data_IF_970544813696
#
_entry.id   IF_970544813696
#
_cell.length_a   1.000
_cell.length_b   1.000
_cell.length_c   1.000
_cell.angle_alpha   90.00
_cell.angle_beta   90.00
_cell.angle_gamma   90.00
#
_symmetry.space_group_name_H-M   'P 1'
#
loop_
_entity.id
_entity.type
_entity.pdbx_description
1 polymer ?
#
# COMPACT_ATOMS: atom_id res chain seq x y z
N UNK A 1 90.88 12.41 -28.90
CA UNK A 1 89.61 12.83 -28.21
C UNK A 1 89.84 11.29 -27.84
N UNK A 2 90.14 11.13 -26.85
CA UNK A 2 89.49 10.15 -25.62
C UNK A 2 89.60 10.36 -24.49
N UNK A 3 88.62 9.42 -23.93
CA UNK A 3 88.44 9.24 -22.29
C UNK A 3 87.44 9.76 -21.89
N UNK A 4 87.31 9.16 -21.06
CA UNK A 4 86.37 8.26 -19.87
C UNK A 4 84.64 8.37 -19.17
N UNK A 5 84.96 7.72 -17.88
CA UNK A 5 84.60 6.01 -17.83
C UNK A 5 83.48 5.63 -17.12
N UNK A 6 83.60 4.54 -16.02
CA UNK A 6 82.49 4.08 -15.97
C UNK A 6 81.83 4.60 -13.95
N UNK A 7 80.77 3.70 -13.58
CA UNK A 7 80.32 4.10 -12.50
C UNK A 7 79.49 5.23 -12.04
N UNK A 8 77.95 5.29 -11.74
CA UNK A 8 77.59 5.23 -10.47
C UNK A 8 76.45 4.87 -10.09
N UNK A 9 76.41 4.44 -9.35
CA UNK A 9 74.67 3.78 -8.46
C UNK A 9 74.51 5.42 -7.44
N UNK A 10 73.31 5.60 -7.52
CA UNK A 10 72.70 6.63 -6.76
C UNK A 10 70.98 6.66 -6.76
N UNK A 11 70.39 5.26 -6.54
CA UNK A 11 68.73 5.59 -5.85
C UNK A 11 67.66 6.49 -5.95
N UNK A 12 66.79 6.11 -6.20
CA UNK A 12 65.67 6.58 -5.85
C UNK A 12 64.48 5.75 -6.10
N UNK A 13 64.03 5.57 -4.51
CA UNK A 13 62.59 4.99 -3.89
C UNK A 13 61.83 4.06 -4.88
N UNK A 14 61.67 2.36 -4.36
CA UNK A 14 60.30 2.03 -4.33
C UNK A 14 60.50 0.59 -4.69
N UNK A 15 61.03 -0.54 -4.12
CA UNK A 15 60.34 -1.91 -3.54
C UNK A 15 59.59 -1.49 -2.72
N UNK A 16 58.19 -2.37 -2.90
CA UNK A 16 57.79 -3.46 -3.67
C UNK A 16 56.24 -3.87 -4.02
N UNK A 17 55.46 -4.95 -4.01
CA UNK A 17 54.02 -5.32 -4.17
C UNK A 17 54.09 -6.30 -3.26
N UNK A 18 52.26 -5.93 -2.91
CA UNK A 18 51.74 -7.08 -2.38
C UNK A 18 50.39 -6.49 -2.10
N UNK A 19 49.73 -7.67 -2.94
CA UNK A 19 47.75 -7.76 -1.86
C UNK A 19 47.04 -7.13 -1.85
N UNK A 20 45.86 -6.53 -2.31
CA UNK A 20 44.70 -5.93 -2.41
C UNK A 20 43.39 -6.27 -3.07
N UNK A 21 42.98 -7.82 -3.04
CA UNK A 21 42.28 -8.35 -3.98
C UNK A 21 41.23 -8.25 -2.82
N UNK A 22 40.26 -7.25 -2.65
CA UNK A 22 38.54 -6.98 -2.32
C UNK A 22 38.05 -8.15 -2.39
N UNK A 23 37.57 -9.21 -1.89
CA UNK A 23 36.78 -9.92 -1.99
C UNK A 23 35.31 -8.73 -1.44
N UNK A 24 34.30 -8.96 -2.33
CA UNK A 24 33.04 -7.89 -1.84
C UNK A 24 32.52 -9.82 -1.05
N UNK A 25 32.23 -9.58 -0.03
CA UNK A 25 31.40 -10.39 0.95
C UNK A 25 29.90 -9.42 0.83
N UNK A 26 28.58 -9.79 0.05
CA UNK A 26 27.56 -9.47 0.02
C UNK A 26 26.75 -9.90 1.40
N UNK A 27 27.33 -8.94 2.57
CA UNK A 27 26.58 -9.07 3.94
C UNK A 27 24.94 -8.63 3.52
N UNK A 28 24.07 -9.51 3.41
CA UNK A 28 22.99 -8.80 3.93
C UNK A 28 22.63 -8.73 5.17
N UNK A 29 22.68 -7.61 5.70
CA UNK A 29 22.76 -7.21 7.30
C UNK A 29 21.24 -6.11 6.66
N UNK A 30 20.56 -6.49 6.49
CA UNK A 30 18.96 -5.57 7.33
C UNK A 30 19.53 -4.64 8.26
N UNK A 31 19.34 -3.37 7.43
CA UNK A 31 19.62 -1.85 8.56
C UNK A 31 18.91 -2.66 10.01
N UNK A 32 19.48 -2.41 11.36
CA UNK A 32 18.21 -2.65 12.80
C UNK A 32 17.34 -1.39 12.45
N UNK A 33 15.93 -2.45 12.73
CA UNK A 33 15.24 -1.01 12.93
C UNK A 33 15.37 -0.53 13.66
N UNK A 34 16.00 1.08 13.90
CA UNK A 34 15.73 1.77 14.21
C UNK A 34 15.01 2.26 14.97
N UNK A 35 15.22 2.52 16.34
CA UNK A 35 14.20 2.71 17.47
C UNK A 35 13.04 4.21 16.97
N UNK A 36 11.64 3.29 16.51
CA UNK A 36 11.02 4.41 15.87
C UNK A 36 10.93 5.49 17.29
N UNK A 37 10.84 6.60 17.27
CA UNK A 37 10.67 7.41 18.79
C UNK A 37 9.34 7.09 19.28
N UNK A 38 9.44 6.69 20.11
CA UNK A 38 8.51 6.40 21.08
C UNK A 38 8.06 7.79 21.12
N UNK A 39 6.86 8.54 20.21
CA UNK A 39 6.02 9.61 20.12
C UNK A 39 5.16 8.99 21.43
N UNK A 40 5.33 9.67 21.94
CA UNK A 40 4.48 9.97 23.43
C UNK A 40 3.58 11.02 22.97
N UNK A 41 2.32 10.77 22.32
CA UNK A 41 1.64 11.99 21.90
C UNK A 41 0.62 11.89 23.05
N UNK A 42 0.85 13.07 23.80
CA UNK A 42 -0.24 13.26 25.08
C UNK A 42 -1.57 13.10 24.41
N UNK A 43 -2.17 12.43 25.73
CA UNK A 43 -3.59 11.48 25.31
C UNK A 43 -3.74 10.57 24.29
N UNK A 44 -2.86 10.03 24.01
CA UNK A 44 -3.30 8.85 23.82
C UNK A 44 -3.56 7.73 24.74
N UNK A 45 -4.98 6.61 24.38
CA UNK A 45 -5.17 5.86 25.16
C UNK A 45 -5.04 4.73 24.80
N UNK A 46 -3.99 4.12 25.56
CA UNK A 46 -3.06 2.71 25.37
C UNK A 46 -4.38 1.61 25.19
N UNK A 47 -5.53 1.96 26.60
CA UNK A 47 -6.14 0.61 26.20
C UNK A 47 -7.42 0.89 25.05
N UNK A 48 -7.46 1.95 24.21
CA UNK A 48 -8.12 1.83 23.50
C UNK A 48 -7.47 1.16 21.84
N UNK A 49 -8.58 0.18 21.07
CA UNK A 49 -7.79 -0.28 19.74
C UNK A 49 -7.82 0.10 18.91
N UNK A 50 -6.94 0.36 17.78
CA UNK A 50 -7.19 1.02 16.33
C UNK A 50 -8.57 0.87 15.86
N UNK A 51 -8.98 0.14 15.82
CA UNK A 51 -10.42 0.23 15.39
C UNK A 51 -11.00 1.60 16.08
N UNK A 52 -11.35 1.39 17.20
CA UNK A 52 -11.85 2.08 17.86
C UNK A 52 -12.02 3.83 17.32
N UNK A 53 -9.96 4.28 17.35
CA UNK A 53 -9.88 5.61 16.78
C UNK A 53 -10.75 5.64 15.45
N UNK A 54 -10.53 4.65 14.45
CA UNK A 54 -11.12 4.90 13.26
C UNK A 54 -12.81 5.00 13.34
N UNK A 55 -13.36 4.49 13.99
CA UNK A 55 -14.52 4.44 14.47
C UNK A 55 -15.18 5.84 14.68
N UNK A 56 -14.28 5.95 15.72
CA UNK A 56 -14.21 7.83 16.08
C UNK A 56 -13.87 8.76 15.31
N UNK A 57 -13.79 8.82 13.77
CA UNK A 57 -12.85 9.15 13.04
C UNK A 57 -11.84 10.17 13.25
N UNK A 58 -11.15 9.67 14.36
CA UNK A 58 -9.75 10.12 14.91
C UNK A 58 -8.32 9.72 14.43
N UNK A 59 -8.24 10.38 12.99
CA UNK A 59 -7.11 9.51 11.91
C UNK A 59 -5.81 9.99 12.44
N UNK A 60 -5.04 10.64 13.17
CA UNK A 60 -4.28 11.49 13.98
C UNK A 60 -3.81 10.04 14.63
N UNK A 61 -4.50 10.27 15.79
CA UNK A 61 -4.76 8.82 16.68
C UNK A 61 -4.59 7.50 16.58
N UNK A 62 -5.27 7.19 15.00
CA UNK A 62 -5.01 5.90 14.83
C UNK A 62 -3.52 5.62 13.83
N UNK A 63 -3.18 6.36 13.89
CA UNK A 63 -1.84 7.00 12.96
C UNK A 63 -0.82 6.34 13.95
N UNK A 64 -1.06 6.98 15.07
CA UNK A 64 0.22 6.41 16.02
C UNK A 64 -0.08 5.43 16.74
N UNK A 65 -1.21 4.88 16.76
CA UNK A 65 -1.82 3.98 17.27
C UNK A 65 -0.93 2.62 16.50
N UNK A 66 -1.41 2.92 14.97
CA UNK A 66 -0.69 1.30 14.51
C UNK A 66 0.97 1.50 14.25
N UNK A 67 1.37 3.20 14.49
CA UNK A 67 3.15 2.82 14.92
C UNK A 67 3.85 2.06 16.23
N UNK A 68 2.82 2.58 17.43
CA UNK A 68 2.86 1.73 18.88
C UNK A 68 2.53 0.03 18.99
N UNK A 69 1.40 -0.08 18.16
CA UNK A 69 0.89 -1.49 18.02
C UNK A 69 0.72 -1.92 17.03
N UNK A 70 1.37 -2.40 15.78
CA UNK A 70 1.73 -2.63 14.56
C UNK A 70 0.43 -4.16 14.28
N UNK A 71 0.77 -5.33 15.51
CA UNK A 71 -0.15 -6.33 15.54
C UNK A 71 -1.42 -6.06 15.22
N UNK A 72 -2.45 -4.89 15.74
CA UNK A 72 -3.73 -4.47 15.50
C UNK A 72 -4.04 -4.31 14.20
N UNK A 73 -2.85 -3.59 13.08
CA UNK A 73 -3.44 -3.62 12.09
C UNK A 73 -3.71 -4.87 10.74
N UNK A 74 -3.49 -6.14 11.72
CA UNK A 74 -3.57 -7.63 10.99
C UNK A 74 -4.62 -7.54 11.79
N UNK A 75 -5.06 -7.66 12.66
CA UNK A 75 -6.47 -7.82 13.66
C UNK A 75 -8.03 -7.73 12.87
N UNK A 76 -8.31 -8.47 12.61
CA UNK A 76 -10.17 -8.56 11.49
C UNK A 76 -11.10 -8.21 12.86
N UNK A 77 -11.67 -7.31 12.14
CA UNK A 77 -13.03 -6.51 13.43
C UNK A 77 -14.04 -7.66 12.83
N UNK A 78 -14.63 -8.34 13.81
CA UNK A 78 -15.84 -9.25 13.06
C UNK A 78 -17.13 -8.58 13.97
N UNK A 79 -18.39 -8.47 13.04
CA UNK A 79 -19.57 -8.23 14.06
C UNK A 79 -20.72 -9.87 13.44
N UNK A 80 -21.22 -10.23 14.14
CA UNK A 80 -22.23 -11.01 14.39
C UNK A 80 -23.44 -11.07 14.40
N UNK A 81 -24.41 -11.56 13.79
CA UNK A 81 -25.78 -11.43 14.11
C UNK A 81 -26.07 -12.57 15.18
N UNK A 82 -27.63 -12.33 15.54
CA UNK A 82 -28.12 -13.20 16.80
C UNK A 82 -28.12 -14.57 16.28
N UNK A 83 -27.89 -15.20 14.95
CA UNK A 83 -28.21 -16.43 14.53
C UNK A 83 -26.24 -16.77 14.07
N UNK A 84 -25.46 -15.67 14.77
CA UNK A 84 -23.72 -16.26 14.65
C UNK A 84 -23.04 -16.52 13.13
N UNK A 85 -24.11 -15.40 12.20
CA UNK A 85 -23.53 -15.83 10.98
C UNK A 85 -22.58 -14.05 10.77
N UNK A 86 -21.61 -13.99 10.35
CA UNK A 86 -20.65 -12.95 10.00
C UNK A 86 -21.60 -12.01 9.17
N UNK A 87 -22.10 -10.91 9.63
CA UNK A 87 -22.24 -9.74 9.26
C UNK A 87 -21.42 -8.48 8.64
N UNK A 88 -20.59 -8.77 9.26
CA UNK A 88 -19.56 -7.36 8.89
C UNK A 88 -17.82 -7.89 9.55
N UNK A 89 -16.64 -8.30 8.10
CA UNK A 89 -15.47 -8.57 8.71
C UNK A 89 -14.62 -7.85 8.30
N UNK A 90 -13.64 -6.97 8.94
CA UNK A 90 -12.74 -5.91 7.85
C UNK A 90 -11.37 -5.74 9.21
N UNK A 91 -10.38 -5.91 7.79
CA UNK A 91 -9.27 -5.49 8.33
C UNK A 91 -9.62 -3.94 8.32
N UNK A 92 -8.50 -3.00 9.57
CA UNK A 92 -8.62 -1.31 9.31
C UNK A 92 -8.64 -0.96 8.82
N UNK A 93 -7.84 -1.50 7.67
CA UNK A 93 -7.69 -0.63 6.00
C UNK A 93 -8.95 -0.46 5.32
N UNK A 94 -9.40 -1.34 5.18
CA UNK A 94 -11.20 -1.96 4.63
C UNK A 94 -12.09 -0.74 5.51
N UNK A 95 -11.98 -0.57 6.89
CA UNK A 95 -12.60 0.56 7.64
C UNK A 95 -12.60 1.75 7.13
N UNK A 96 -11.31 2.39 7.39
CA UNK A 96 -10.94 3.50 6.86
C UNK A 96 -11.35 4.09 5.03
N UNK A 97 -10.81 2.77 4.21
CA UNK A 97 -11.31 3.31 3.14
C UNK A 97 -13.08 3.44 2.84
N UNK A 98 -13.66 3.07 3.61
CA UNK A 98 -15.05 2.51 3.48
C UNK A 98 -15.58 3.86 4.50
N UNK A 99 -15.00 4.42 5.55
CA UNK A 99 -15.85 5.61 6.33
C UNK A 99 -15.48 6.66 5.74
N UNK A 100 -13.93 6.89 5.40
CA UNK A 100 -13.89 8.40 5.01
C UNK A 100 -15.25 9.59 4.50
N UNK A 101 -16.06 10.14 4.70
CA UNK A 101 -17.10 11.16 4.26
C UNK A 101 -16.09 11.97 3.44
N UNK A 102 -15.22 12.29 4.42
CA UNK A 102 -14.18 13.68 3.65
C UNK A 102 -12.76 13.61 3.52
N UNK A 103 -12.78 12.96 2.65
CA UNK A 103 -10.99 12.85 2.45
C UNK A 103 -10.09 13.66 2.22
N UNK A 104 -9.23 13.55 3.98
CA UNK A 104 -7.90 14.34 4.38
C UNK A 104 -7.07 13.97 3.92
N UNK A 105 -5.29 14.70 3.93
CA UNK A 105 -4.05 13.78 4.07
C UNK A 105 -4.11 12.93 5.51
N UNK A 106 -4.71 12.89 6.76
CA UNK A 106 -4.71 12.10 7.12
C UNK A 106 -5.09 10.88 7.31
N UNK A 107 -6.24 10.70 6.13
CA UNK A 107 -6.75 9.25 6.21
C UNK A 107 -5.72 8.51 4.73
N UNK A 108 -5.03 9.45 3.88
CA UNK A 108 -3.98 9.00 3.04
C UNK A 108 -2.50 8.75 3.53
N UNK A 109 -1.95 9.33 5.02
CA UNK A 109 -1.39 8.76 5.82
C UNK A 109 -1.54 7.79 6.83
N UNK A 110 -2.82 7.48 7.22
CA UNK A 110 -3.09 6.00 7.69
C UNK A 110 -2.65 5.14 6.67
N UNK A 111 -3.34 5.20 5.65
CA UNK A 111 -3.59 4.04 5.04
C UNK A 111 -2.47 3.84 4.34
N UNK A 112 -0.98 4.39 4.18
CA UNK A 112 -0.04 4.28 3.83
C UNK A 112 0.71 3.85 5.11
N UNK A 113 0.49 4.19 6.01
CA UNK A 113 1.20 3.90 7.28
C UNK A 113 0.98 2.30 7.92
N UNK A 114 -0.59 2.06 6.77
CA UNK A 114 -1.16 0.85 7.49
C UNK A 114 -0.23 -0.18 6.63
N UNK A 115 -0.58 0.34 5.11
CA UNK A 115 0.20 -0.67 3.81
C UNK A 115 1.87 -0.87 4.16
N UNK A 116 3.10 -0.13 5.32
CA UNK A 116 4.11 -0.44 5.24
C UNK A 116 4.25 -1.53 6.27
N UNK A 117 3.34 -1.11 7.24
CA UNK A 117 3.69 -1.97 8.29
C UNK A 117 2.90 -3.40 8.39
N UNK A 118 1.58 -3.67 7.14
CA UNK A 118 1.28 -4.73 6.64
C UNK A 118 0.89 -4.91 5.19
N UNK A 119 1.41 -5.29 4.45
CA UNK A 119 2.03 -5.02 3.11
C UNK A 119 0.85 -5.80 2.21
N UNK A 120 0.47 -6.81 3.14
CA UNK A 120 -0.29 -8.28 2.32
C UNK A 120 -1.83 -7.77 2.81
N UNK A 121 -1.63 -6.37 3.65
CA UNK A 121 -3.45 -5.94 3.70
C UNK A 121 -4.13 -5.55 2.39
N UNK A 122 -3.00 -5.20 0.95
CA UNK A 122 -3.57 -4.91 0.17
C UNK A 122 -4.40 -6.19 -1.09
N UNK A 123 -4.10 -7.40 -0.43
CA UNK A 123 -4.67 -8.66 -0.62
C UNK A 123 -5.56 -9.25 -0.05
N UNK A 124 -5.44 -8.44 1.15
CA UNK A 124 -6.86 -8.95 1.58
C UNK A 124 -8.09 -8.80 1.40
N UNK A 125 -9.02 -9.56 1.23
CA UNK A 125 -10.90 -9.44 0.43
C UNK A 125 -10.61 -8.75 1.93
N UNK A 126 -12.65 -7.82 1.96
CA UNK A 126 -13.33 -7.91 3.18
C UNK A 126 -14.63 -9.09 2.78
N UNK A 127 -15.69 -8.79 3.14
CA UNK A 127 -16.80 -9.84 3.40
C UNK A 127 -17.70 -9.77 2.11
N UNK A 128 -17.09 -8.52 1.70
CA UNK A 128 -18.26 -8.86 0.06
C UNK A 128 -17.02 -9.40 -0.68
N UNK A 129 -15.62 -9.94 -0.96
CA UNK A 129 -14.40 -9.96 -1.67
C UNK A 129 -13.88 -8.70 -2.06
N UNK A 130 -14.40 -7.70 -1.63
CA UNK A 130 -13.33 -6.59 -1.75
C UNK A 130 -11.94 -6.43 -1.43
N UNK A 131 -11.30 -6.67 -2.69
CA UNK A 131 -9.64 -5.84 -2.08
C UNK A 131 -9.81 -4.54 -2.13
N UNK A 132 -8.94 -3.56 -1.64
CA UNK A 132 -8.86 -2.40 -1.27
C UNK A 132 -8.79 -1.44 -2.67
N UNK A 133 -8.36 -2.23 -3.51
CA UNK A 133 -8.51 -1.17 -4.93
C UNK A 133 -9.78 -1.75 -5.22
N UNK A 134 -10.94 -2.36 -4.76
CA UNK A 134 -12.20 -2.46 -5.53
C UNK A 134 -13.10 -1.31 -4.80
N UNK A 135 -12.54 -0.57 -3.28
CA UNK A 135 -13.32 -0.04 -2.43
C UNK A 135 -13.34 1.03 -3.06
N UNK A 136 -11.26 1.56 -3.24
CA UNK A 136 -10.97 2.86 -4.00
C UNK A 136 -11.65 3.04 -5.18
N UNK A 137 -12.00 2.26 -6.04
CA UNK A 137 -12.77 2.39 -7.16
C UNK A 137 -13.78 2.67 -6.88
N UNK A 138 -14.56 1.91 -6.12
CA UNK A 138 -16.15 1.96 -5.96
C UNK A 138 -16.55 2.89 -5.52
N UNK A 139 -15.98 3.73 -4.89
CA UNK A 139 -16.50 4.71 -3.48
C UNK A 139 -16.12 5.50 -3.82
N UNK A 140 -17.04 6.72 -4.09
CA UNK A 140 -17.04 8.22 -4.90
C UNK A 140 -15.89 8.82 -3.51
N UNK A 141 -16.20 8.67 -2.49
CA UNK A 141 -15.17 9.48 -1.46
C UNK A 141 -13.96 9.53 -1.15
N UNK A 142 -12.98 8.60 -1.51
CA UNK A 142 -11.89 7.49 -1.50
C UNK A 142 -10.98 7.46 -3.15
N UNK A 143 -11.91 7.54 -3.93
CA UNK A 143 -11.27 7.51 -5.36
C UNK A 143 -10.71 8.32 -5.36
N UNK A 144 -8.96 8.01 -5.33
CA UNK A 144 -8.15 9.46 -5.67
C UNK A 144 -7.15 8.51 -6.46
N UNK A 145 -6.58 8.85 -7.84
CA UNK A 145 -5.15 8.54 -8.18
C UNK A 145 -4.23 8.12 -7.35
N UNK A 146 -4.03 8.69 -6.66
CA UNK A 146 -2.83 8.97 -5.18
C UNK A 146 -3.33 7.47 -4.95
N UNK A 147 -4.03 7.09 -4.13
CA UNK A 147 -4.48 5.59 -3.93
C UNK A 147 -4.35 4.87 -3.79
N UNK A 148 -4.94 5.05 -5.47
CA UNK A 148 -5.13 3.91 -6.57
C UNK A 148 -3.64 2.90 -6.75
N UNK A 149 -2.91 4.57 -7.17
CA UNK A 149 -1.40 4.09 -7.50
C UNK A 149 -0.85 3.27 -6.18
N UNK A 150 -1.06 4.08 -5.03
CA UNK A 150 -0.31 3.25 -3.63
C UNK A 150 -0.62 1.98 -3.69
N UNK A 151 -2.00 1.82 -3.66
CA UNK A 151 -2.47 -0.16 -3.23
C UNK A 151 -2.19 -0.66 -4.14
N UNK A 152 -2.11 0.06 -5.80
CA UNK A 152 -0.91 -0.92 -6.81
C UNK A 152 0.18 -1.37 -6.87
N UNK A 153 1.38 -0.02 -6.05
CA UNK A 153 2.15 -0.54 -5.75
C UNK A 153 2.60 -1.70 -4.58
N UNK A 154 1.84 -1.94 -3.82
CA UNK A 154 2.03 -3.02 -2.92
C UNK A 154 1.08 -4.30 -3.26
N UNK A 155 0.28 -3.93 -4.40
CA UNK A 155 -0.97 -5.31 -5.40
C UNK A 155 -1.22 -4.97 -6.38
N UNK A 156 0.00 -4.83 -7.45
CA UNK A 156 -0.18 -4.96 -8.80
C UNK A 156 -1.36 -6.02 -9.37
N UNK A 157 -1.50 -7.47 -8.85
CA UNK A 157 -2.58 -7.85 -9.02
C UNK A 157 -4.01 -8.16 -8.71
N UNK A 158 -3.94 -6.89 -7.74
CA UNK A 158 -5.69 -6.57 -7.24
C UNK A 158 -6.27 -6.35 -9.00
N UNK A 159 -5.61 -5.71 -9.86
CA UNK A 159 -6.57 -5.44 -11.27
C UNK A 159 -7.05 -6.37 -12.10
N UNK A 160 -6.39 -7.65 -11.69
CA UNK A 160 -7.33 -9.17 -12.35
C UNK A 160 -8.10 -9.77 -11.72
N UNK A 161 -7.98 -9.43 -9.93
CA UNK A 161 -9.09 -9.78 -9.25
C UNK A 161 -10.56 -9.60 -9.28
N UNK A 162 -11.11 -10.84 -8.94
CA UNK A 162 -12.55 -10.65 -8.85
C UNK A 162 -13.24 -10.84 -7.59
N UNK A 163 -14.00 -9.57 -6.92
CA UNK A 163 -14.63 -9.89 -5.93
C UNK A 163 -15.43 -10.74 -5.85
N UNK A 164 -16.60 -11.08 -4.85
CA UNK A 164 -17.49 -12.29 -4.15
C UNK A 164 -18.63 -12.26 -5.33
N UNK A 165 -18.95 -10.86 -6.15
CA UNK A 165 -19.87 -10.66 -7.54
C UNK A 165 -19.28 -11.04 -8.57
N UNK A 166 -17.85 -11.41 -8.82
CA UNK A 166 -17.12 -11.80 -9.88
C UNK A 166 -16.94 -10.48 -10.61
N UNK A 167 -16.96 -8.89 -9.96
CA UNK A 167 -16.38 -7.79 -10.07
C UNK A 167 -15.29 -7.73 -10.23
N UNK A 168 -14.50 -7.52 -11.60
CA UNK A 168 -13.15 -6.47 -11.23
C UNK A 168 -13.20 -5.14 -10.64
N UNK A 169 -12.22 -4.65 -10.16
CA UNK A 169 -12.19 -3.37 -9.74
C UNK A 169 -12.75 -2.39 -11.26
N UNK A 170 -12.60 -2.61 -12.45
CA UNK A 170 -12.92 -1.69 -13.47
C UNK A 170 -14.53 -1.91 -13.31
N UNK A 171 -15.34 -2.79 -12.74
CA UNK A 171 -16.55 -2.69 -13.06
C UNK A 171 -17.09 -1.94 -11.60
N UNK A 172 -16.38 -2.03 -10.49
CA UNK A 172 -16.60 -1.11 -9.11
C UNK A 172 -16.36 0.18 -9.39
N UNK A 173 -15.26 0.52 -10.28
CA UNK A 173 -15.03 2.72 -11.20
C UNK A 173 -16.24 3.06 -11.81
N UNK A 174 -16.64 1.89 -12.68
CA UNK A 174 -17.58 2.61 -13.60
C UNK A 174 -19.16 2.45 -12.62
N UNK A 175 -19.50 1.23 -11.74
CA UNK A 175 -20.61 1.43 -11.16
C UNK A 175 -20.49 2.42 -9.87
N UNK A 176 -19.12 2.49 -9.70
CA UNK A 176 -19.07 3.96 -8.54
C UNK A 176 -18.94 5.34 -8.82
N UNK A 177 -18.65 5.66 -10.24
CA UNK A 177 -18.68 6.57 -10.76
C UNK A 177 -16.96 7.61 -10.54
N UNK A 178 -16.48 6.31 -10.49
CA UNK A 178 -14.79 6.78 -10.56
C UNK A 178 -14.53 7.79 -11.04
N UNK A 179 -13.50 8.76 -10.85
CA UNK A 179 -12.91 9.87 -11.25
C UNK A 179 -12.38 9.47 -13.11
N UNK A 180 -12.56 10.11 -13.77
CA UNK A 180 -11.73 9.92 -15.55
C UNK A 180 -10.26 9.19 -15.30
N UNK A 181 -9.70 9.78 -13.94
CA UNK A 181 -7.62 9.86 -13.88
C UNK A 181 -8.26 8.33 -13.13
N UNK A 182 -8.67 7.79 -12.33
CA UNK A 182 -8.75 6.75 -11.68
C UNK A 182 -8.96 5.67 -12.77
N UNK A 183 -9.71 5.94 -13.47
CA UNK A 183 -10.71 5.02 -14.56
C UNK A 183 -9.35 5.01 -15.40
N UNK A 184 -9.01 5.55 -16.18
CA UNK A 184 -7.44 5.64 -16.58
C UNK A 184 -6.18 4.43 -16.34
N UNK A 185 -6.27 5.00 -14.57
CA UNK A 185 -5.11 4.45 -14.22
C UNK A 185 -5.27 2.91 -14.55
N UNK A 186 -6.43 2.01 -13.96
CA UNK A 186 -7.37 1.09 -13.83
C UNK A 186 -7.05 0.77 -15.03
N UNK A 187 -7.49 1.09 -16.66
CA UNK A 187 -7.59 0.78 -17.66
C UNK A 187 -5.95 0.45 -18.37
N UNK A 188 -5.38 1.25 -18.16
CA UNK A 188 -4.09 1.34 -18.42
C UNK A 188 -3.23 0.42 -18.08
N UNK A 189 -3.87 -0.09 -16.56
CA UNK A 189 -2.91 -1.48 -16.21
C UNK A 189 -3.20 -2.91 -17.07
N UNK A 190 -4.43 -2.90 -17.02
CA UNK A 190 -5.40 -4.56 -17.80
C UNK A 190 -6.69 -4.00 -18.78
N UNK A 191 -5.99 -3.21 -20.12
CA UNK A 191 -7.52 -3.21 -20.97
C UNK A 191 -8.24 -3.93 -20.96
N UNK A 192 -7.72 -5.47 -20.66
CA UNK A 192 -8.58 -6.86 -21.33
C UNK A 192 -9.52 -6.79 -20.32
N UNK A 193 -9.44 -6.24 -19.09
CA UNK A 193 -10.84 -6.05 -18.22
C UNK A 193 -11.54 -5.45 -18.50
N UNK A 194 -11.56 -4.68 -19.74
CA UNK A 194 -13.26 -4.27 -20.21
C UNK A 194 -13.78 -4.90 -20.80
N UNK A 195 -13.18 -6.85 -21.31
CA UNK A 195 -13.97 -6.98 -21.96
C UNK A 195 -14.51 -8.75 -21.14
N UNK A 196 -14.18 -8.12 -19.53
CA UNK A 196 -14.49 -9.32 -18.61
C UNK A 196 -16.24 -8.99 -18.36
N UNK A 197 -17.52 -10.37 -18.25
CA UNK A 197 -18.23 -10.16 -17.25
C UNK A 197 -17.85 -10.27 -16.08
N UNK A 198 -18.92 -9.98 -15.13
CA UNK A 198 -18.63 -10.30 -14.32
C UNK A 198 -19.79 -11.26 -13.56
N UNK A 199 -20.05 -12.24 -12.47
CA UNK A 199 -21.20 -12.97 -11.93
C UNK A 199 -22.49 -12.73 -12.59
N UNK A 200 -23.13 -11.47 -12.98
CA UNK A 200 -24.23 -10.86 -13.50
C UNK A 200 -24.09 -11.31 -14.77
N UNK A 201 -23.26 -11.37 -15.42
CA UNK A 201 -22.60 -11.14 -17.14
C UNK A 201 -22.40 -9.91 -17.69
N UNK A 202 -22.48 -8.70 -16.68
CA UNK A 202 -22.57 -7.77 -17.04
C UNK A 202 -20.62 -7.31 -17.39
N UNK A 203 -20.83 -6.41 -18.49
CA UNK A 203 -19.40 -5.51 -18.88
C UNK A 203 -18.97 -4.49 -17.70
N UNK A 204 -18.39 -4.11 -17.73
CA UNK A 204 -17.83 -2.85 -16.59
C UNK A 204 -18.54 -1.43 -17.08
N UNK A 205 -18.64 -1.61 -18.51
CA UNK A 205 -19.07 -0.16 -19.17
C UNK A 205 -20.69 -0.39 -19.02
N UNK A 206 -21.54 -0.99 -18.84
CA UNK A 206 -22.74 -1.25 -18.54
C UNK A 206 -23.27 -0.64 -16.96
N UNK A 207 -22.57 -1.00 -15.98
CA UNK A 207 -22.22 0.07 -15.23
C UNK A 207 -22.07 1.28 -14.94
N UNK A 208 -21.83 2.09 -16.08
CA UNK A 208 -21.32 3.34 -16.32
C UNK A 208 -23.18 4.41 -15.96
N UNK A 209 -22.88 4.87 -14.91
CA UNK A 209 -24.14 5.72 -14.57
C UNK A 209 -24.29 6.93 -15.73
N UNK A 210 -25.49 7.10 -16.38
CA UNK A 210 -25.38 8.51 -17.03
C UNK A 210 -25.31 9.60 -15.90
N UNK A 211 -24.47 10.85 -16.28
CA UNK A 211 -24.29 11.68 -15.71
C UNK A 211 -26.10 12.61 -15.55
N UNK A 212 -26.30 13.00 -14.23
CA UNK A 212 -27.72 13.97 -13.87
C UNK A 212 -27.50 15.06 -14.28
N UNK A 213 -28.12 15.38 -15.72
CA UNK A 213 -27.89 16.20 -16.14
C UNK A 213 -29.44 17.06 -14.73
N UNK A 214 -28.22 18.11 -14.44
CA UNK A 214 -28.92 18.96 -13.53
C UNK A 214 -29.07 20.36 -14.58
#
# INVERSE_FOLDING_TARGET
GGSPPQDNNVNNNGRGPLNGGMKLRRTHSQPPLGAVPQISIPGLDTKRKLIDYIWKEEWYGATARCQQSPGEVRHWSETRNKKGKIMWRKLPIHAVLKMGKHWQPAHYELVHTMLQMFPESAQCADENGDLPLHIIAGCKNVSSPQLAQLVLSYNPKAIQTSNSNGMLPLHRAYAGGAPPAVLQIIYNACPQAAQVIDGRSKLPIQYLRAPRER
#
